data_IF_064703703925
#
_entry.id   IF_064703703925
#
_cell.length_a   1.000
_cell.length_b   1.000
_cell.length_c   1.000
_cell.angle_alpha   90.00
_cell.angle_beta   90.00
_cell.angle_gamma   90.00
#
_symmetry.space_group_name_H-M   'P 1'
#
loop_
_entity.id
_entity.type
_entity.pdbx_description
1 polymer ?
#
# COMPACT_ATOMS: atom_id res chain seq x y z
N UNK A 1 25.08 -42.28 22.99
CA UNK A 1 24.05 -43.21 22.92
C UNK A 1 22.47 -42.84 22.38
N UNK A 2 22.28 -42.67 21.50
CA UNK A 2 21.47 -43.54 21.22
C UNK A 2 20.04 -43.16 21.68
N UNK A 3 18.45 -42.29 21.43
CA UNK A 3 18.07 -43.34 20.53
C UNK A 3 16.70 -41.76 20.00
N UNK A 4 16.64 -41.68 18.76
CA UNK A 4 15.47 -41.92 18.27
C UNK A 4 13.88 -42.27 18.39
N UNK A 5 12.78 -41.71 17.61
CA UNK A 5 12.06 -41.61 16.95
C UNK A 5 11.36 -40.76 15.83
N UNK A 6 11.64 -41.11 14.71
CA UNK A 6 11.17 -40.30 13.85
C UNK A 6 9.35 -40.81 13.40
N UNK A 7 8.59 -40.00 12.70
CA UNK A 7 7.39 -40.07 12.10
C UNK A 7 7.44 -39.65 10.67
N UNK A 8 7.66 -39.47 9.54
CA UNK A 8 7.21 -39.52 8.34
C UNK A 8 6.04 -39.60 7.72
N UNK A 9 5.26 -39.11 6.95
CA UNK A 9 4.03 -39.63 5.95
C UNK A 9 3.86 -38.93 4.50
N UNK A 10 4.83 -39.82 3.66
CA UNK A 10 4.56 -39.74 2.57
C UNK A 10 2.90 -40.53 1.65
N UNK A 11 2.86 -39.63 1.65
CA UNK A 11 1.46 -40.12 0.15
C UNK A 11 1.86 -39.92 -1.63
N UNK A 12 2.32 -41.06 -2.33
CA UNK A 12 2.49 -41.04 -3.82
C UNK A 12 1.71 -41.24 -4.36
N UNK A 13 1.79 -40.81 -6.09
CA UNK A 13 1.53 -40.79 -7.10
C UNK A 13 0.14 -42.21 -7.63
N UNK A 14 -0.59 -41.89 -8.00
CA UNK A 14 -0.83 -42.45 -9.07
C UNK A 14 -1.52 -41.95 -10.39
N UNK A 15 -0.83 -42.26 -11.69
CA UNK A 15 -0.75 -41.96 -13.12
C UNK A 15 -1.48 -43.30 -13.78
N UNK A 16 -2.29 -42.56 -14.69
CA UNK A 16 -2.93 -43.75 -15.68
C UNK A 16 -3.22 -42.68 -17.36
N UNK A 17 -2.28 -43.31 -17.86
CA UNK A 17 -2.47 -42.90 -19.16
C UNK A 17 -3.22 -43.84 -20.35
N UNK A 18 -4.22 -43.39 -21.11
CA UNK A 18 -4.59 -44.36 -21.81
C UNK A 18 -4.43 -43.59 -23.02
N UNK A 19 -3.52 -44.42 -24.28
CA UNK A 19 -3.14 -43.41 -25.72
C UNK A 19 -4.18 -44.87 -26.35
N UNK A 20 -4.96 -44.57 -27.33
CA UNK A 20 -5.39 -45.06 -28.20
C UNK A 20 -6.63 -44.39 -29.32
N UNK A 21 -7.06 -43.70 -30.43
CA UNK A 21 -6.02 -44.21 -31.56
C UNK A 21 -7.67 -43.60 -32.69
N UNK A 22 -6.80 -43.37 -33.51
CA UNK A 22 -7.10 -42.21 -34.56
C UNK A 22 -8.72 -43.59 -35.79
N UNK A 23 -10.08 -42.35 -35.87
CA UNK A 23 -9.76 -42.41 -37.62
C UNK A 23 -11.44 -41.73 -38.25
N UNK A 24 -11.26 -40.67 -39.15
CA UNK A 24 -12.30 -40.48 -40.08
C UNK A 24 -13.61 -40.49 -39.68
N UNK A 25 -14.25 -38.88 -39.62
CA UNK A 25 -14.95 -38.01 -40.72
C UNK A 25 -16.69 -38.99 -41.19
N UNK A 26 -17.24 -37.76 -41.22
CA UNK A 26 -18.30 -37.47 -41.62
C UNK A 26 -19.92 -38.42 -41.41
N UNK A 27 -21.01 -37.68 -41.06
CA UNK A 27 -22.17 -37.26 -41.60
C UNK A 27 -23.49 -36.37 -41.00
N UNK A 28 -24.02 -35.36 -41.24
CA UNK A 28 -24.55 -34.48 -40.22
C UNK A 28 -25.91 -35.59 -40.11
N UNK A 29 -26.84 -34.83 -39.34
CA UNK A 29 -27.95 -33.56 -38.86
C UNK A 29 -28.41 -33.51 -37.75
N UNK A 30 -28.96 -32.24 -37.67
CA UNK A 30 -30.14 -32.46 -36.83
C UNK A 30 -30.16 -31.41 -35.41
N UNK A 31 -30.74 -30.35 -35.07
CA UNK A 31 -30.60 -29.33 -34.48
C UNK A 31 -30.77 -29.38 -32.71
N UNK A 32 -30.18 -28.66 -31.95
CA UNK A 32 -30.40 -28.35 -30.54
C UNK A 32 -29.90 -27.41 -30.19
N UNK A 33 -30.55 -26.39 -29.54
CA UNK A 33 -30.09 -25.29 -29.11
C UNK A 33 -28.80 -25.08 -28.41
N UNK A 34 -27.60 -24.23 -28.19
CA UNK A 34 -26.86 -23.84 -27.54
C UNK A 34 -27.33 -22.94 -26.20
N UNK A 35 -27.64 -23.35 -24.63
CA UNK A 35 -27.29 -23.20 -23.69
C UNK A 35 -26.25 -21.46 -23.41
N UNK A 36 -26.48 -21.16 -22.68
CA UNK A 36 -25.79 -19.43 -23.28
C UNK A 36 -23.99 -19.99 -22.57
N UNK A 37 -23.32 -19.86 -23.12
CA UNK A 37 -22.18 -19.67 -23.17
C UNK A 37 -21.89 -18.66 -21.82
N UNK A 38 -21.51 -18.41 -20.64
CA UNK A 38 -20.93 -17.90 -19.58
C UNK A 38 -19.78 -17.76 -20.55
N UNK A 39 -19.89 -15.75 -20.83
CA UNK A 39 -18.14 -16.01 -21.10
C UNK A 39 -17.41 -15.47 -20.16
N UNK A 40 -16.62 -16.27 -19.97
CA UNK A 40 -15.49 -16.12 -18.60
C UNK A 40 -14.78 -14.54 -19.22
N UNK A 41 -15.69 -13.88 -18.16
CA UNK A 41 -14.40 -12.11 -18.35
C UNK A 41 -13.06 -12.70 -17.94
N UNK A 42 -12.35 -11.98 -18.61
CA UNK A 42 -10.68 -12.01 -18.34
C UNK A 42 -10.66 -11.42 -16.94
N UNK A 43 -9.64 -12.50 -16.54
CA UNK A 43 -8.40 -12.57 -14.92
C UNK A 43 -7.92 -11.13 -15.49
N UNK A 44 -8.62 -9.90 -15.12
CA UNK A 44 -8.00 -8.41 -14.65
C UNK A 44 -7.31 -9.18 -13.71
N UNK A 45 -6.37 -8.48 -13.48
CA UNK A 45 -5.42 -9.11 -11.86
C UNK A 45 -5.73 -7.56 -11.31
N UNK A 46 -6.47 -8.05 -10.35
CA UNK A 46 -6.64 -7.08 -8.76
C UNK A 46 -5.72 -6.09 -8.81
N UNK A 47 -6.33 -5.06 -8.52
CA UNK A 47 -4.73 -3.93 -8.40
C UNK A 47 -5.27 -2.84 -7.15
N UNK A 48 -4.50 -2.24 -6.12
CA UNK A 48 -4.83 -1.33 -5.21
C UNK A 48 -5.58 0.04 -5.81
N UNK A 49 -5.30 0.10 -6.70
CA UNK A 49 -5.92 1.64 -7.76
C UNK A 49 -7.43 1.19 -8.23
N UNK A 50 -7.53 -0.18 -8.68
CA UNK A 50 -8.53 -0.93 -9.21
C UNK A 50 -9.61 -1.10 -7.90
N UNK A 51 -9.03 -1.62 -6.79
CA UNK A 51 -9.73 -1.64 -6.13
C UNK A 51 -10.43 -0.73 -5.54
N UNK A 52 -9.93 0.72 -5.22
CA UNK A 52 -10.46 1.68 -4.50
C UNK A 52 -11.36 2.08 -5.27
N UNK A 53 -10.92 1.87 -6.88
CA UNK A 53 -11.65 3.22 -7.99
C UNK A 53 -13.27 2.15 -7.86
N UNK A 54 -13.25 0.87 -8.01
CA UNK A 54 -14.31 0.02 -7.46
C UNK A 54 -15.50 0.63 -6.42
N UNK A 55 -14.89 0.24 -4.94
CA UNK A 55 -15.58 0.73 -4.02
C UNK A 55 -15.91 2.38 -4.20
N UNK A 56 -14.87 3.13 -4.43
CA UNK A 56 -15.70 4.90 -4.66
C UNK A 56 -16.74 4.97 -5.93
N UNK A 57 -17.04 3.85 -6.90
CA UNK A 57 -17.84 3.67 -7.75
C UNK A 57 -19.32 3.18 -6.73
N UNK A 58 -19.43 2.53 -5.95
CA UNK A 58 -20.42 1.50 -4.66
C UNK A 58 -20.36 2.66 -4.23
N UNK A 59 -19.70 3.71 -3.62
CA UNK A 59 -20.04 4.70 -2.58
C UNK A 59 -20.91 6.37 -3.31
N UNK A 60 -20.89 6.29 -4.82
CA UNK A 60 -21.56 7.14 -5.25
C UNK A 60 -22.69 6.93 -5.43
N UNK A 61 -22.94 5.74 -5.58
CA UNK A 61 -24.02 5.08 -6.07
C UNK A 61 -24.84 4.80 -4.59
N UNK A 62 -24.41 4.94 -3.60
CA UNK A 62 -24.85 4.85 -2.28
C UNK A 62 -25.80 5.87 -1.86
N UNK A 63 -24.77 7.26 -2.36
CA UNK A 63 -25.19 8.61 -2.27
C UNK A 63 -26.62 9.01 -3.18
N UNK A 64 -26.42 8.42 -4.25
CA UNK A 64 -27.67 8.67 -5.41
C UNK A 64 -28.86 8.12 -4.39
N UNK A 65 -28.84 6.49 -4.05
CA UNK A 65 -29.49 5.61 -3.21
C UNK A 65 -30.24 6.61 -2.07
N UNK A 66 -29.17 7.20 -1.31
CA UNK A 66 -29.70 8.07 -0.33
C UNK A 66 -30.50 9.08 -0.38
N UNK A 67 -30.26 9.67 -1.65
CA UNK A 67 -30.94 10.85 -2.23
C UNK A 67 -32.11 10.73 -2.91
N UNK A 68 -32.35 9.51 -2.99
CA UNK A 68 -33.53 9.09 -4.05
C UNK A 68 -34.72 8.39 -2.69
N UNK A 69 -33.94 8.29 -1.30
CA UNK A 69 -34.56 7.59 -0.45
C UNK A 69 -34.75 5.55 -0.90
N UNK A 70 -33.84 5.24 -1.50
CA UNK A 70 -34.17 4.21 -1.76
C UNK A 70 -33.52 3.22 -0.62
N UNK A 71 -33.79 3.00 0.50
CA UNK A 71 -33.56 2.24 1.89
C UNK A 71 -33.37 1.13 1.59
N UNK A 72 -33.73 0.42 0.90
CA UNK A 72 -33.53 -0.96 0.67
C UNK A 72 -31.93 -0.84 -0.30
N UNK A 73 -31.59 -0.39 -1.17
CA UNK A 73 -30.71 -0.58 -1.88
C UNK A 73 -29.54 -0.02 -1.39
N UNK A 74 -29.60 1.10 -0.47
CA UNK A 74 -28.87 1.37 0.39
C UNK A 74 -28.21 0.27 1.30
N UNK A 75 -28.47 -0.33 2.13
CA UNK A 75 -28.28 -1.89 2.54
C UNK A 75 -27.66 -3.23 1.36
N UNK A 76 -28.10 -3.00 0.80
CA UNK A 76 -27.38 -3.61 -0.25
C UNK A 76 -26.06 -3.30 -0.96
N UNK A 77 -25.90 -2.13 -1.45
CA UNK A 77 -24.96 -1.25 -1.59
C UNK A 77 -24.20 -1.29 -0.08
N UNK A 78 -24.38 -1.24 0.80
CA UNK A 78 -23.59 -1.40 2.04
C UNK A 78 -22.95 -3.04 1.97
N UNK A 79 -23.89 -3.73 1.32
CA UNK A 79 -23.17 -5.14 1.57
C UNK A 79 -21.95 -5.44 0.49
N UNK A 80 -21.99 -4.98 -0.81
CA UNK A 80 -21.15 -4.59 -1.90
C UNK A 80 -19.81 -4.30 -1.34
N UNK A 81 -19.64 -3.10 -0.64
CA UNK A 81 -19.02 -2.25 -0.17
C UNK A 81 -17.73 -3.20 0.78
N UNK A 82 -18.64 -3.64 1.36
CA UNK A 82 -17.88 -4.50 2.58
C UNK A 82 -17.10 -5.83 1.99
N UNK A 83 -17.63 -6.14 0.87
CA UNK A 83 -17.36 -7.66 0.11
C UNK A 83 -15.89 -7.05 -0.31
N UNK A 84 -16.25 -6.15 -1.49
CA UNK A 84 -15.47 -5.51 -2.16
C UNK A 84 -13.71 -5.26 -0.91
N UNK A 85 -14.14 -4.33 -0.06
CA UNK A 85 -12.99 -4.06 1.22
C UNK A 85 -12.76 -5.66 1.60
N UNK A 86 -13.41 -6.54 1.79
CA UNK A 86 -13.20 -7.95 1.93
C UNK A 86 -11.67 -8.66 1.16
N UNK A 87 -12.62 -8.95 -0.27
CA UNK A 87 -11.90 -9.49 -1.55
C UNK A 87 -10.50 -8.31 -1.46
N UNK A 88 -10.13 -7.76 -1.26
CA UNK A 88 -9.07 -6.33 -1.31
C UNK A 88 -8.09 -6.42 0.35
N UNK A 89 -8.57 -6.73 0.99
CA UNK A 89 -8.13 -7.39 2.65
C UNK A 89 -7.38 -8.23 2.16
N UNK A 90 -8.37 -9.32 1.60
CA UNK A 90 -7.53 -10.82 1.60
C UNK A 90 -6.44 -11.16 0.54
N UNK A 91 -6.14 -9.98 -0.62
CA UNK A 91 -5.15 -10.34 -1.41
C UNK A 91 -4.04 -9.04 -0.67
N UNK A 92 -4.40 -7.68 -0.34
CA UNK A 92 -3.24 -7.02 0.21
C UNK A 92 -2.94 -6.32 1.13
N UNK A 93 -3.62 -7.37 2.50
CA UNK A 93 -3.93 -6.74 4.04
C UNK A 93 -2.04 -6.41 4.86
N UNK A 94 -1.43 -7.50 5.08
CA UNK A 94 0.10 -7.12 4.99
C UNK A 94 0.96 -6.48 4.77
N UNK A 95 1.00 -6.06 2.88
CA UNK A 95 1.62 -4.70 2.16
C UNK A 95 0.56 -3.21 3.00
N UNK A 96 -0.75 -3.29 2.90
CA UNK A 96 -1.65 -2.34 3.01
C UNK A 96 -1.14 -1.70 4.73
N UNK A 97 -0.64 -2.91 6.05
CA UNK A 97 -0.45 -2.68 7.11
C UNK A 97 0.76 -2.10 7.42
N UNK A 98 1.95 -2.84 6.34
CA UNK A 98 3.09 -2.42 6.39
C UNK A 98 3.50 -1.06 5.73
N UNK A 99 2.49 -0.41 4.83
CA UNK A 99 2.91 0.96 4.16
C UNK A 99 1.83 1.80 4.44
N UNK A 100 0.96 1.37 4.92
CA UNK A 100 0.14 2.70 5.20
C UNK A 100 -0.97 2.05 6.40
N UNK A 101 -0.82 1.54 7.39
CA UNK A 101 -1.23 1.21 8.48
C UNK A 101 -2.18 2.42 9.33
N UNK A 102 -2.26 3.67 8.99
CA UNK A 102 -3.20 4.66 9.44
C UNK A 102 -4.22 4.93 8.87
N UNK A 103 -4.08 4.81 7.01
CA UNK A 103 -4.56 4.75 6.24
C UNK A 103 -5.35 3.61 6.09
N UNK A 104 -5.36 2.50 6.15
CA UNK A 104 -5.91 0.95 6.74
C UNK A 104 -6.72 0.63 7.59
N UNK A 105 -6.16 1.59 8.86
CA UNK A 105 -7.27 1.90 9.71
C UNK A 105 -8.47 2.92 9.77
N UNK A 106 -8.81 3.95 9.48
CA UNK A 106 -9.24 5.31 8.61
C UNK A 106 -10.14 4.84 7.38
N UNK A 107 -9.82 3.55 6.97
CA UNK A 107 -10.54 3.10 6.05
C UNK A 107 -11.73 1.93 6.29
N UNK A 108 -11.51 1.11 7.29
CA UNK A 108 -11.70 -0.01 7.92
C UNK A 108 -12.90 1.13 9.32
N UNK A 109 -12.72 2.11 10.02
CA UNK A 109 -13.53 2.77 10.72
C UNK A 109 -15.01 3.13 10.33
N UNK A 110 -15.16 4.16 8.84
CA UNK A 110 -16.35 4.52 8.00
C UNK A 110 -17.30 3.49 7.56
N UNK A 111 -16.22 2.46 7.27
CA UNK A 111 -17.32 1.14 6.84
C UNK A 111 -17.59 0.04 7.99
N UNK A 112 -17.50 0.33 9.03
CA UNK A 112 -18.50 -0.43 9.90
C UNK A 112 -19.65 0.75 10.24
N UNK A 113 -19.35 2.06 10.38
CA UNK A 113 -20.55 2.64 10.55
C UNK A 113 -21.76 2.97 9.30
N UNK A 114 -21.39 2.79 8.47
CA UNK A 114 -21.80 2.53 6.99
C UNK A 114 -22.66 1.13 6.62
N UNK A 115 -22.22 0.47 7.53
CA UNK A 115 -23.04 -1.25 7.26
C UNK A 115 -24.22 -1.01 8.71
N UNK A 116 -23.88 -0.94 9.41
CA UNK A 116 -24.70 -0.20 11.09
C UNK A 116 -25.71 0.14 10.82
N UNK A 117 -25.36 1.53 10.07
CA UNK A 117 -26.13 2.97 9.69
C UNK A 117 -27.07 2.32 8.31
N UNK A 118 -26.70 1.57 7.33
CA UNK A 118 -27.26 1.03 6.26
C UNK A 118 -29.00 0.40 6.98
N UNK A 119 -28.99 -0.53 7.89
CA UNK A 119 -29.74 -1.38 8.34
C UNK A 119 -30.88 -1.01 9.42
N UNK A 120 -30.47 0.93 9.68
CA UNK A 120 -31.67 1.21 10.65
C UNK A 120 -32.22 1.67 9.68
N UNK A 121 -33.39 1.94 10.17
CA UNK A 121 -34.48 2.34 9.64
C UNK A 121 -35.80 3.63 10.26
N UNK A 122 -36.01 4.91 10.21
CA UNK A 122 -35.42 5.21 8.87
C UNK A 122 -34.05 5.97 8.95
N UNK A 123 -33.17 5.60 7.12
CA UNK A 123 -32.19 6.17 7.47
C UNK A 123 -31.38 7.22 8.03
N UNK A 124 -30.13 7.24 9.10
CA UNK A 124 -29.54 8.78 9.61
C UNK A 124 -28.62 9.05 7.97
N UNK A 125 -29.18 9.73 7.19
CA UNK A 125 -28.47 10.23 5.78
C UNK A 125 -27.37 10.92 6.03
N UNK A 126 -27.24 12.34 7.94
CA UNK A 126 -26.41 12.54 7.92
C UNK A 126 -25.34 11.72 8.31
N UNK A 127 -25.45 11.08 9.14
CA UNK A 127 -24.17 9.92 9.44
C UNK A 127 -23.87 9.30 8.39
N UNK A 128 -24.77 8.39 7.57
CA UNK A 128 -24.36 7.95 6.50
C UNK A 128 -23.60 8.62 5.41
N UNK A 129 -23.88 10.03 4.53
CA UNK A 129 -23.18 10.82 3.61
C UNK A 129 -21.30 11.18 4.33
N UNK A 130 -21.80 11.36 5.99
CA UNK A 130 -20.55 12.05 6.31
C UNK A 130 -19.46 10.97 6.51
N UNK A 131 -20.27 9.63 6.80
CA UNK A 131 -19.21 8.44 6.53
C UNK A 131 -18.56 8.46 5.31
N UNK A 132 -19.74 7.73 4.40
CA UNK A 132 -19.07 7.97 2.69
C UNK A 132 -18.56 8.41 2.54
N UNK A 133 -18.33 10.23 2.22
CA UNK A 133 -17.30 11.14 2.03
C UNK A 133 -16.49 10.92 3.08
N UNK A 134 -16.20 10.71 3.74
CA UNK A 134 -14.44 10.08 4.65
C UNK A 134 -14.15 8.56 3.91
N UNK A 135 -14.99 7.97 3.76
CA UNK A 135 -13.91 6.62 3.07
C UNK A 135 -14.02 7.11 1.89
N UNK A 136 -14.38 7.84 0.87
CA UNK A 136 -14.30 8.24 -0.28
C UNK A 136 -12.78 9.37 0.06
N UNK A 137 -12.48 10.05 0.53
CA UNK A 137 -11.02 10.31 1.10
C UNK A 137 -10.21 9.67 1.21
N UNK A 138 -10.29 8.89 1.98
CA UNK A 138 -9.12 8.06 2.45
C UNK A 138 -9.28 6.95 1.52
N UNK A 139 -10.05 6.58 0.73
CA UNK A 139 -9.55 5.47 -0.76
C UNK A 139 -8.83 6.19 -1.63
N UNK A 140 -9.60 7.54 -2.20
CA UNK A 140 -8.87 8.52 -2.70
C UNK A 140 -7.19 8.84 -2.62
N UNK A 141 -6.96 9.11 -1.21
CA UNK A 141 -5.73 8.82 -0.47
C UNK A 141 -5.09 7.60 -0.69
N UNK A 142 -5.61 6.33 -0.50
CA UNK A 142 -4.55 5.23 -0.62
C UNK A 142 -4.46 5.06 -2.31
N UNK A 143 -5.12 5.73 -3.00
CA UNK A 143 -4.99 5.55 -4.60
C UNK A 143 -3.73 6.33 -4.70
N UNK A 144 -3.63 7.45 -4.33
CA UNK A 144 -2.19 8.88 -4.67
C UNK A 144 -1.02 8.14 -3.89
N UNK A 145 -1.29 7.78 -2.62
CA UNK A 145 -0.01 7.44 -1.99
C UNK A 145 0.29 5.79 -2.43
N UNK A 146 -0.43 4.98 -3.32
CA UNK A 146 0.34 3.35 -4.09
C UNK A 146 0.70 4.43 -4.89
N UNK A 147 0.23 4.90 -5.82
CA UNK A 147 0.30 5.53 -7.26
C UNK A 147 1.80 6.46 -6.94
N UNK A 148 2.29 6.82 -5.98
CA UNK A 148 3.31 7.68 -5.49
C UNK A 148 4.59 6.68 -5.26
N UNK A 149 4.15 5.63 -4.55
CA UNK A 149 5.10 4.45 -4.04
C UNK A 149 5.78 3.53 -5.52
N UNK A 150 4.66 3.31 -5.90
CA UNK A 150 4.50 1.95 -7.39
C UNK A 150 5.73 3.35 -8.38
N UNK A 151 5.27 4.73 -8.15
CA UNK A 151 5.66 5.10 -8.86
C UNK A 151 7.81 5.68 -9.10
N UNK A 152 7.70 5.94 -8.09
CA UNK A 152 8.78 6.12 -6.92
C UNK A 152 9.92 5.00 -7.26
N UNK A 153 9.81 3.64 -7.25
CA UNK A 153 9.74 2.47 -7.50
C UNK A 153 10.51 2.01 -9.14
N UNK A 154 9.45 2.39 -9.64
CA UNK A 154 9.35 2.24 -11.37
C UNK A 154 10.95 3.36 -11.75
N UNK A 155 10.51 4.47 -11.06
CA UNK A 155 11.50 5.55 -11.69
C UNK A 155 12.96 4.73 -11.24
N UNK A 156 13.10 4.51 -9.93
CA UNK A 156 14.42 4.10 -9.86
C UNK A 156 14.87 2.75 -10.23
N UNK A 157 13.86 2.01 -10.70
CA UNK A 157 14.39 1.06 -11.99
C UNK A 157 14.92 1.24 -13.23
N UNK A 158 14.28 2.46 -13.91
CA UNK A 158 13.95 2.78 -14.92
C UNK A 158 15.86 3.65 -15.17
N UNK A 159 15.99 3.73 -14.41
CA UNK A 159 17.22 4.73 -14.09
C UNK A 159 18.56 3.85 -13.38
N UNK A 160 18.48 2.75 -13.10
CA UNK A 160 19.04 1.26 -13.34
C UNK A 160 19.49 1.24 -14.49
N UNK A 161 18.22 0.65 -15.56
CA UNK A 161 18.17 0.39 -16.63
C UNK A 161 18.71 1.59 -17.93
N UNK A 162 18.81 2.92 -17.60
CA UNK A 162 19.25 3.55 -18.22
C UNK A 162 20.47 4.00 -17.60
N UNK A 163 21.32 3.70 -17.05
CA UNK A 163 22.85 3.15 -16.21
C UNK A 163 23.60 2.35 -17.14
N UNK A 164 22.86 1.13 -17.28
CA UNK A 164 23.10 -0.14 -17.83
C UNK A 164 23.30 -0.08 -19.39
N UNK A 165 22.39 0.31 -19.91
CA UNK A 165 22.81 0.79 -21.29
C UNK A 165 23.57 2.09 -22.01
N UNK A 166 23.56 2.57 -20.66
CA UNK A 166 24.79 3.57 -21.09
C UNK A 166 26.18 3.08 -20.74
N UNK A 167 26.31 2.48 -20.04
CA UNK A 167 27.21 1.65 -20.08
C UNK A 167 27.75 0.79 -20.96
N UNK A 168 26.49 0.09 -21.46
CA UNK A 168 26.96 -0.52 -22.79
C UNK A 168 26.36 -0.25 -24.25
N UNK A 169 26.94 1.38 -24.31
CA UNK A 169 26.91 2.40 -25.16
C UNK A 169 25.09 1.79 -26.48
N UNK A 170 24.21 1.37 -25.63
CA UNK A 170 22.97 0.72 -26.48
C UNK A 170 22.39 2.05 -26.91
N UNK A 171 22.60 3.42 -27.38
CA UNK A 171 22.07 4.81 -27.90
C UNK A 171 20.66 4.98 -28.32
N UNK A 172 19.94 4.13 -29.07
CA UNK A 172 18.88 3.94 -29.24
C UNK A 172 17.87 2.98 -28.16
N UNK A 173 18.18 2.32 -27.56
CA UNK A 173 17.75 2.26 -26.24
C UNK A 173 17.35 2.86 -25.23
N UNK A 174 18.67 4.11 -24.76
CA UNK A 174 18.60 4.89 -24.22
C UNK A 174 17.49 5.90 -24.34
N UNK A 175 16.91 6.35 -25.43
CA UNK A 175 15.99 7.16 -25.56
C UNK A 175 14.86 6.39 -25.45
N UNK A 176 14.65 5.32 -25.89
CA UNK A 176 13.26 4.97 -25.48
C UNK A 176 13.26 4.52 -23.92
N UNK A 177 14.22 3.93 -23.00
CA UNK A 177 14.24 4.23 -21.88
C UNK A 177 13.65 5.59 -21.02
N UNK A 178 14.40 6.55 -21.47
CA UNK A 178 14.08 7.87 -21.09
C UNK A 178 12.91 8.32 -21.61
N UNK A 179 12.34 7.55 -22.22
CA UNK A 179 10.47 8.24 -22.33
C UNK A 179 10.03 7.55 -21.63
N UNK A 180 9.99 6.34 -21.30
CA UNK A 180 9.47 5.42 -20.44
C UNK A 180 9.68 6.24 -18.72
N UNK A 181 10.90 6.30 -18.34
CA UNK A 181 11.07 7.56 -17.82
C UNK A 181 10.27 8.76 -17.16
N UNK A 182 10.00 9.73 -18.45
CA UNK A 182 8.89 10.57 -18.11
C UNK A 182 7.40 10.10 -17.90
N UNK A 183 7.10 8.59 -18.93
CA UNK A 183 5.52 8.62 -18.70
C UNK A 183 5.43 7.97 -17.48
N UNK A 184 6.68 7.28 -16.44
CA UNK A 184 6.23 7.09 -15.47
C UNK A 184 6.25 8.48 -14.55
N UNK A 185 7.28 9.43 -14.48
CA UNK A 185 6.90 10.63 -13.72
C UNK A 185 5.52 11.05 -13.53
N UNK A 186 4.88 11.41 -14.99
CA UNK A 186 3.79 12.12 -15.08
C UNK A 186 2.85 11.26 -14.64
N UNK A 187 3.04 9.73 -14.07
CA UNK A 187 1.77 9.25 -13.54
C UNK A 187 1.23 9.63 -12.18
N UNK A 188 2.68 10.32 -11.18
CA UNK A 188 2.54 10.92 -9.98
C UNK A 188 2.78 11.94 -9.79
N UNK A 189 3.42 13.00 -10.68
CA UNK A 189 4.01 14.14 -10.60
C UNK A 189 3.54 15.10 -9.52
N UNK A 190 1.96 15.23 -10.24
CA UNK A 190 0.55 16.24 -9.61
C UNK A 190 0.82 15.78 -8.02
N UNK A 191 0.97 14.79 -7.36
CA UNK A 191 0.77 14.31 -6.27
C UNK A 191 2.40 15.33 -5.28
N UNK A 192 3.46 15.06 -5.95
CA UNK A 192 4.75 15.55 -5.28
C UNK A 192 4.40 17.04 -5.65
N UNK A 193 4.29 17.43 -6.79
CA UNK A 193 4.12 19.01 -6.72
C UNK A 193 3.19 19.55 -5.63
N UNK A 194 2.06 18.85 -5.38
CA UNK A 194 1.05 19.13 -3.98
C UNK A 194 1.98 19.27 -2.86
N UNK A 195 2.52 18.26 -2.64
CA UNK A 195 3.00 17.45 -1.53
C UNK A 195 4.48 18.07 -0.84
N UNK A 196 5.35 17.90 -1.98
CA UNK A 196 6.59 18.21 -1.82
C UNK A 196 7.23 19.03 -2.71
N UNK A 197 6.79 20.59 -2.93
CA UNK A 197 7.03 20.94 -4.01
C UNK A 197 8.52 21.84 -3.70
N UNK A 198 9.08 21.70 -2.85
CA UNK A 198 10.63 22.04 -2.60
C UNK A 198 11.48 20.67 -3.30
N UNK A 199 11.13 19.80 -3.67
CA UNK A 199 11.69 18.27 -3.88
C UNK A 199 11.35 18.30 -5.53
N UNK A 200 9.91 18.40 -5.72
CA UNK A 200 9.58 18.34 -6.86
C UNK A 200 10.41 19.35 -7.89
N UNK A 201 11.12 20.57 -8.00
CA UNK A 201 11.50 21.49 -8.87
C UNK A 201 13.09 20.63 -9.04
N UNK A 202 13.57 19.84 -7.94
CA UNK A 202 14.71 18.95 -8.03
C UNK A 202 14.71 17.86 -8.69
N UNK A 203 13.52 17.39 -8.81
CA UNK A 203 13.22 16.12 -9.79
C UNK A 203 13.55 16.15 -10.90
N UNK A 204 12.75 17.48 -11.35
CA UNK A 204 12.61 18.33 -13.02
C UNK A 204 14.22 18.61 -13.23
N UNK A 205 14.81 18.78 -12.51
CA UNK A 205 15.98 19.28 -13.77
C UNK A 205 16.85 18.39 -14.34
N UNK A 206 17.02 17.43 -13.27
CA UNK A 206 18.26 16.19 -13.72
C UNK A 206 17.16 15.28 -14.69
N UNK A 207 15.81 15.11 -14.29
CA UNK A 207 15.29 14.57 -15.40
C UNK A 207 14.86 15.32 -16.76
N UNK A 208 14.60 16.78 -16.89
CA UNK A 208 15.06 17.36 -18.32
C UNK A 208 16.29 17.45 -18.67
N UNK A 209 17.13 17.36 -18.08
CA UNK A 209 18.71 17.39 -18.63
C UNK A 209 18.77 15.77 -19.27
N UNK A 210 18.18 14.60 -18.48
CA UNK A 210 18.46 12.70 -19.25
C UNK A 210 17.82 13.44 -20.56
N UNK A 211 16.48 14.08 -20.69
CA UNK A 211 15.57 13.75 -21.75
C UNK A 211 16.33 14.65 -23.08
N UNK A 212 16.98 15.72 -22.66
CA UNK A 212 17.80 16.64 -23.79
C UNK A 212 18.77 15.79 -24.48
N UNK A 213 19.76 15.01 -23.13
CA UNK A 213 20.93 14.93 -23.55
C UNK A 213 20.73 13.72 -24.43
N UNK A 214 20.16 12.58 -24.59
CA UNK A 214 19.70 11.15 -24.58
C UNK A 214 19.59 11.56 -26.45
N UNK A 215 19.16 13.17 -26.96
CA UNK A 215 18.54 13.07 -27.91
C UNK A 215 19.99 13.95 -28.99
N UNK A 216 20.90 13.80 -28.04
CA UNK A 216 22.32 14.28 -28.49
C UNK A 216 23.42 13.67 -29.50
N UNK A 217 23.96 14.32 -30.69
CA UNK A 217 24.71 13.33 -31.22
C UNK A 217 26.00 13.36 -31.78
N UNK A 218 27.29 13.19 -31.16
CA UNK A 218 27.53 12.25 -30.21
C UNK A 218 26.78 12.37 -28.76
N UNK A 219 26.06 11.34 -28.33
CA UNK A 219 25.85 11.46 -26.85
C UNK A 219 27.05 11.77 -25.66
N UNK A 220 26.03 12.91 -24.76
CA UNK A 220 27.34 12.98 -23.36
C UNK A 220 27.43 12.63 -22.44
N UNK A 221 27.97 11.35 -22.61
CA UNK A 221 27.56 10.37 -21.77
C UNK A 221 27.94 10.65 -20.32
N UNK A 222 29.20 11.78 -20.15
CA UNK A 222 29.56 12.25 -18.66
C UNK A 222 28.04 13.05 -17.91
N UNK A 223 28.01 13.73 -18.60
CA UNK A 223 26.16 14.42 -18.47
C UNK A 223 25.16 13.44 -18.10
N UNK A 224 24.96 12.73 -18.89
CA UNK A 224 23.48 11.65 -19.06
C UNK A 224 24.05 10.76 -17.64
N UNK A 225 25.42 10.27 -17.14
CA UNK A 225 25.57 9.90 -15.99
C UNK A 225 25.63 10.42 -14.47
N UNK A 226 25.96 11.85 -14.79
CA UNK A 226 25.61 12.98 -13.62
C UNK A 226 24.44 13.07 -13.60
N UNK A 227 23.38 13.09 -14.39
CA UNK A 227 22.09 13.21 -14.68
C UNK A 227 21.20 12.04 -13.60
N UNK A 228 21.79 10.93 -14.31
CA UNK A 228 20.97 10.14 -13.58
C UNK A 228 21.39 9.54 -12.10
N UNK A 229 22.54 10.12 -11.81
CA UNK A 229 22.84 9.90 -10.16
C UNK A 229 22.15 10.82 -9.44
N UNK A 230 22.23 11.85 -9.71
CA UNK A 230 21.59 13.13 -9.20
C UNK A 230 19.63 12.58 -8.80
N UNK A 231 19.54 12.48 -10.09
CA UNK A 231 17.53 12.18 -10.24
C UNK A 231 17.82 10.58 -9.07
N UNK A 232 18.47 9.82 -8.95
CA UNK A 232 18.45 8.90 -7.81
C UNK A 232 18.73 9.34 -6.90
N UNK A 233 19.23 10.57 -6.46
CA UNK A 233 19.78 10.38 -5.18
C UNK A 233 18.74 11.82 -4.84
N UNK A 234 17.66 12.43 -5.48
CA UNK A 234 16.97 13.23 -5.55
C UNK A 234 15.62 12.63 -5.03
N UNK A 235 14.98 11.62 -5.73
CA UNK A 235 14.39 10.21 -5.26
C UNK A 235 14.67 9.58 -4.17
N UNK A 236 15.93 9.78 -3.77
CA UNK A 236 16.11 8.74 -2.56
C UNK A 236 15.21 10.13 -1.05
N UNK A 237 16.02 10.90 -1.67
CA UNK A 237 15.60 11.92 -0.76
C UNK A 237 13.95 12.14 -0.49
N UNK A 238 12.84 12.88 -1.65
CA UNK A 238 11.78 12.51 -1.60
C UNK A 238 10.81 10.86 -0.99
N UNK A 239 11.72 9.91 -1.18
CA UNK A 239 11.29 8.49 -0.30
C UNK A 239 11.54 8.93 1.42
N UNK A 240 12.63 9.37 1.58
CA UNK A 240 12.73 9.56 3.55
C UNK A 240 11.77 10.46 3.37
N UNK A 241 11.24 11.59 2.68
CA UNK A 241 10.15 12.90 3.54
C UNK A 241 8.96 12.51 3.25
N UNK A 242 8.97 11.74 2.53
CA UNK A 242 7.25 11.06 2.51
C UNK A 242 7.21 9.93 4.07
N UNK A 243 8.92 9.24 3.75
CA UNK A 243 8.55 8.17 5.39
C UNK A 243 8.52 9.24 6.60
N UNK A 244 9.31 10.24 6.22
CA UNK A 244 9.23 11.05 7.82
C UNK A 244 8.08 11.78 7.93
N UNK A 245 7.11 12.17 6.81
CA UNK A 245 5.71 12.65 6.71
C UNK A 245 4.60 11.22 7.20
N UNK A 246 4.54 10.15 7.47
CA UNK A 246 3.79 9.42 7.60
C UNK A 246 4.45 8.49 8.70
N UNK A 247 5.50 7.90 9.11
CA UNK A 247 5.92 7.30 9.69
C UNK A 247 5.56 7.88 11.44
N UNK A 248 5.40 8.90 12.01
CA UNK A 248 4.73 9.05 13.38
C UNK A 248 3.51 8.57 13.62
N UNK A 249 2.90 9.03 12.46
CA UNK A 249 1.32 8.47 12.33
C UNK A 249 1.58 7.46 12.66
N UNK A 250 1.70 6.45 11.42
CA UNK A 250 1.49 5.12 11.66
C UNK A 250 1.84 4.40 12.57
N UNK A 251 3.24 4.92 13.63
CA UNK A 251 3.34 4.73 14.71
C UNK A 251 2.33 5.03 15.98
N UNK A 252 1.71 6.27 15.97
CA UNK A 252 0.65 6.44 16.87
C UNK A 252 -0.68 5.68 16.92
N UNK A 253 -0.57 5.09 15.48
CA UNK A 253 -1.86 4.16 14.98
C UNK A 253 -1.85 2.94 15.43
N UNK A 254 -0.32 2.28 15.39
CA UNK A 254 0.05 1.06 15.98
C UNK A 254 0.17 0.98 17.65
N UNK A 255 0.75 1.99 18.59
CA UNK A 255 0.29 2.81 20.01
C UNK A 255 -0.94 2.52 20.10
N UNK A 256 -1.95 3.29 19.34
CA UNK A 256 -3.01 3.16 19.63
C UNK A 256 -3.91 1.66 19.46
N UNK A 257 -3.22 0.73 18.21
CA UNK A 257 -3.82 -0.62 18.50
C UNK A 257 -3.79 -1.03 19.74
N UNK A 258 -1.97 -1.38 20.10
CA UNK A 258 -1.33 -1.51 21.42
C UNK A 258 -2.48 -1.74 22.51
N UNK A 259 -2.61 -0.62 22.63
CA UNK A 259 -3.33 0.55 23.98
C UNK A 259 -5.17 -0.53 24.37
N UNK A 260 -5.54 -0.69 22.67
CA UNK A 260 -6.73 -1.23 22.66
C UNK A 260 -6.24 -2.81 23.06
N UNK A 261 -5.82 -3.26 22.44
CA UNK A 261 -5.61 -4.55 22.51
C UNK A 261 -4.80 -5.20 24.11
N UNK A 262 -4.51 -4.69 25.07
CA UNK A 262 -3.81 -4.47 26.45
C UNK A 262 -5.41 -5.09 27.23
N UNK A 263 -6.25 -4.56 27.24
CA UNK A 263 -7.60 -4.33 28.16
C UNK A 263 -8.52 -4.44 27.22
N UNK A 264 -9.44 -5.70 26.87
CA UNK A 264 -8.97 -7.03 27.15
C UNK A 264 -7.36 -7.25 26.25
N UNK A 265 -6.59 -8.13 27.39
CA UNK A 265 -5.50 -8.49 26.59
C UNK A 265 -5.36 -9.59 25.31
N UNK A 266 -5.12 -9.07 23.92
CA UNK A 266 -5.03 -10.50 23.42
C UNK A 266 -3.30 -10.05 22.51
N UNK A 267 -2.48 -10.76 23.35
CA UNK A 267 -1.32 -11.08 23.11
C UNK A 267 -0.24 -11.19 21.84
N UNK A 268 -1.06 -11.91 21.14
CA UNK A 268 -0.66 -11.94 19.32
C UNK A 268 -1.50 -10.60 18.90
N UNK A 269 -2.14 -9.82 19.42
CA UNK A 269 -2.22 -8.77 18.74
C UNK A 269 -1.60 -7.56 19.13
N UNK A 270 -0.93 -7.44 20.62
CA UNK A 270 -0.25 -6.66 20.75
C UNK A 270 1.68 -7.48 20.71
N UNK A 271 1.80 -8.01 20.34
CA UNK A 271 3.50 -8.52 19.72
C UNK A 271 3.32 -8.23 17.98
N UNK A 272 2.00 -8.49 17.35
CA UNK A 272 2.38 -8.10 16.16
C UNK A 272 2.37 -6.53 16.14
N UNK A 273 1.25 -5.59 16.69
CA UNK A 273 1.43 -4.09 16.42
C UNK A 273 3.08 -3.53 17.32
N UNK A 274 3.70 -3.98 18.19
CA UNK A 274 4.52 -4.14 18.16
C UNK A 274 5.91 -4.04 17.45
N UNK A 275 5.99 -5.15 16.94
CA UNK A 275 6.88 -5.48 15.58
C UNK A 275 6.69 -4.09 14.58
N UNK A 276 5.46 -3.95 14.39
CA UNK A 276 5.44 -2.61 13.36
C UNK A 276 5.75 -1.38 13.96
N UNK A 277 6.04 -1.26 15.22
CA UNK A 277 6.43 -0.13 15.97
C UNK A 277 7.92 0.36 15.52
N UNK A 278 8.82 -0.94 15.53
CA UNK A 278 10.46 -0.97 14.87
C UNK A 278 10.49 -0.64 13.49
N UNK A 279 9.44 -1.16 12.84
CA UNK A 279 9.67 -1.43 11.48
C UNK A 279 9.23 0.30 11.11
N UNK A 280 8.12 0.68 11.58
CA UNK A 280 8.11 2.28 10.96
C UNK A 280 8.74 3.08 11.97
N UNK A 281 9.57 3.12 13.04
CA UNK A 281 10.57 3.84 13.43
C UNK A 281 11.51 3.87 12.83
N UNK A 282 12.20 2.60 12.33
CA UNK A 282 13.31 2.35 11.33
C UNK A 282 13.67 3.15 9.59
N UNK A 283 12.30 3.20 9.33
CA UNK A 283 12.04 4.38 8.27
C UNK A 283 11.96 5.35 8.04
N UNK A 284 12.21 5.89 9.38
CA UNK A 284 12.69 7.96 9.48
C UNK A 284 13.22 8.24 10.25
N UNK A 285 13.64 7.00 11.33
CA UNK A 285 14.98 7.48 12.77
C UNK A 285 15.86 8.18 12.24
N UNK A 286 16.61 7.90 10.64
CA UNK A 286 17.88 8.57 10.32
C UNK A 286 17.39 9.92 10.27
N UNK A 287 16.68 10.72 9.68
CA UNK A 287 15.94 12.12 9.35
C UNK A 287 15.92 12.55 10.99
N UNK A 288 15.16 11.71 11.69
CA UNK A 288 14.94 12.62 13.24
C UNK A 288 16.20 12.61 13.92
N UNK A 289 17.14 11.35 13.86
CA UNK A 289 18.84 11.81 14.40
C UNK A 289 19.58 13.04 13.54
N UNK A 290 18.96 12.88 12.34
CA UNK A 290 20.43 13.81 11.55
C UNK A 290 19.60 15.79 12.14
N UNK A 291 18.30 16.13 12.40
CA UNK A 291 17.36 17.03 12.73
C UNK A 291 17.74 17.49 14.03
N UNK A 292 17.33 16.32 14.96
CA UNK A 292 17.04 16.49 16.15
C UNK A 292 17.88 15.63 17.47
N UNK A 293 19.16 14.84 17.10
CA UNK A 293 19.47 13.74 18.22
C UNK A 293 19.28 13.66 19.65
N UNK A 294 18.18 14.79 20.42
CA UNK A 294 17.35 14.74 21.27
C UNK A 294 16.18 14.15 21.49
N UNK A 295 15.73 14.25 20.12
CA UNK A 295 14.35 13.50 19.84
C UNK A 295 14.40 12.13 19.81
N UNK A 296 15.56 12.06 18.78
CA UNK A 296 15.71 10.23 18.15
C UNK A 296 16.00 9.51 19.82
N UNK A 297 16.68 10.42 20.78
CA UNK A 297 16.83 9.23 22.25
C UNK A 297 16.17 9.74 22.91
N UNK A 298 14.86 10.27 23.11
CA UNK A 298 13.27 10.70 23.82
C UNK A 298 12.60 9.40 23.00
N UNK A 299 12.74 8.62 21.70
CA UNK A 299 12.13 7.73 20.89
C UNK A 299 12.53 6.32 21.36
N UNK A 300 13.90 6.19 21.70
CA UNK A 300 14.30 4.85 21.59
C UNK A 300 14.08 4.11 23.21
N UNK A 301 14.19 5.12 24.05
CA UNK A 301 14.16 4.53 25.66
C UNK A 301 12.36 3.95 25.88
N UNK A 302 11.46 4.65 25.49
CA UNK A 302 10.34 3.92 25.74
C UNK A 302 9.50 3.44 24.77
N UNK A 303 10.40 3.29 23.17
CA UNK A 303 10.05 2.18 22.49
C UNK A 303 10.49 0.79 22.98
N UNK A 304 11.76 0.81 23.24
CA UNK A 304 12.27 -0.32 23.60
C UNK A 304 11.71 -1.22 24.82
N UNK A 305 11.06 -0.07 25.72
CA UNK A 305 10.33 -0.01 26.99
C UNK A 305 9.30 -0.96 26.96
N UNK A 306 9.00 -1.00 25.01
CA UNK A 306 7.27 -1.69 24.98
C UNK A 306 7.66 -2.64 24.52
N UNK A 307 9.29 -2.65 23.63
CA UNK A 307 9.23 -4.01 23.22
C UNK A 307 9.67 -5.24 23.88
N UNK A 308 10.68 -4.03 25.16
CA UNK A 308 11.00 -5.72 26.20
C UNK A 308 9.69 -5.95 27.05
N UNK A 309 8.89 -5.40 27.00
CA UNK A 309 7.30 -5.23 28.10
C UNK A 309 6.30 -6.41 27.51
N UNK A 310 6.48 -6.17 26.07
CA UNK A 310 5.49 -7.20 25.59
C UNK A 310 6.28 -8.50 25.71
N UNK A 311 7.17 -8.94 25.77
CA UNK A 311 7.79 -10.67 26.49
C UNK A 311 7.69 -10.96 27.79
N UNK A 312 7.66 -10.21 28.34
CA UNK A 312 7.27 -10.45 29.69
C UNK A 312 5.65 -11.06 29.99
N UNK A 313 5.88 -11.98 31.16
CA UNK A 313 4.34 -13.31 31.15
C UNK A 313 4.22 -12.91 32.88
N UNK A 314 3.59 -12.65 33.12
CA UNK A 314 2.09 -11.74 32.62
C UNK A 314 2.86 -10.41 32.32
N UNK A 315 2.04 -9.49 31.00
CA UNK A 315 2.49 -8.27 30.55
C UNK A 315 2.43 -7.63 31.58
N UNK A 316 3.54 -6.63 32.11
CA UNK A 316 3.00 -5.21 33.03
C UNK A 316 2.47 -4.35 32.37
N UNK A 317 1.35 -4.36 32.12
CA UNK A 317 0.27 -3.52 31.72
C UNK A 317 0.26 -1.82 31.80
N UNK A 318 0.74 -1.34 32.84
CA UNK A 318 1.20 -0.09 33.49
C UNK A 318 2.18 0.53 32.93
N UNK A 319 3.73 -0.70 33.16
CA UNK A 319 4.83 -0.46 32.64
C UNK A 319 4.32 0.17 30.93
N UNK A 320 3.99 -0.70 30.18
CA UNK A 320 3.49 -0.65 28.73
C UNK A 320 3.05 0.64 28.34
N UNK A 321 1.43 0.73 28.94
CA UNK A 321 0.63 2.07 28.60
C UNK A 321 1.45 3.59 29.34
N UNK A 322 2.64 3.63 30.39
CA UNK A 322 3.23 4.71 30.00
C UNK A 322 4.11 4.55 29.76
N UNK A 323 4.90 4.17 28.63
CA UNK A 323 5.59 4.36 27.84
C UNK A 323 4.77 4.37 26.57
N UNK A 324 4.25 3.56 26.29
CA UNK A 324 2.70 4.11 24.99
C UNK A 324 2.65 5.53 25.08
N UNK A 325 1.96 6.48 26.64
CA UNK A 325 1.59 7.75 26.43
C UNK A 325 3.06 8.81 26.85
N UNK A 326 4.45 8.24 26.80
CA UNK A 326 5.60 8.85 26.31
C UNK A 326 5.96 8.97 25.09
N UNK A 327 5.71 7.58 24.28
CA UNK A 327 5.89 7.53 23.03
C UNK A 327 5.32 8.42 22.01
N UNK A 328 3.91 8.54 22.48
CA UNK A 328 2.62 9.61 21.59
C UNK A 328 2.90 10.30 22.25
N UNK A 329 3.64 11.26 22.82
CA UNK A 329 4.00 12.78 23.37
C UNK A 329 5.34 13.24 22.31
N UNK A 330 6.05 12.23 22.14
CA UNK A 330 7.17 11.95 21.56
C UNK A 330 7.48 12.52 19.86
N UNK A 331 6.37 11.12 19.41
CA UNK A 331 6.00 11.46 18.55
C UNK A 331 5.23 12.32 17.59
N UNK A 332 4.19 13.28 18.48
CA UNK A 332 4.03 14.60 17.90
C UNK A 332 4.62 15.25 18.30
N UNK A 333 5.83 15.69 19.20
CA UNK A 333 7.15 16.63 18.80
C UNK A 333 7.91 16.42 17.53
N UNK A 334 7.84 15.42 17.38
CA UNK A 334 8.28 14.64 15.74
C UNK A 334 7.70 15.36 14.80
N UNK A 335 6.02 15.06 14.83
CA UNK A 335 5.39 15.33 13.66
C UNK A 335 5.56 17.17 13.31
N UNK A 336 6.26 17.63 14.51
CA UNK A 336 6.05 19.44 14.15
C UNK A 336 7.15 19.91 14.04
N UNK A 337 8.57 18.70 13.99
CA UNK A 337 9.80 19.22 12.86
C UNK A 337 9.64 19.55 11.97
N UNK A 338 8.92 20.52 11.21
CA UNK A 338 9.50 20.73 9.85
C UNK A 338 10.82 21.32 9.09
#
# INVERSE_FOLDING_TARGET
MKSAKKLLLLIALGSSIALLGCTAQKSQTKDSVPKPQVTATANQELSVDKAASDMRDIIKNMKAEITNKEEDKVAESSSKLQDSWKTFEDKFEEDLKDKYLDLYVKIEDPLGIIDAGSKIKPLDTKVLNKSLDNLDTQLAKLQSENATTIGLENMRSILKELSGELTNKEDTKLVKTSEGLEKNWSSFEDGIKENYPSIYEKIEQPLGTIQAAVKVTPLDAKVLNTSIVELDKVLEQLQKSIAFSSGPQDMKTALTKIKKFISPLNEEKVTKYTERLEKYWSSFEDEVKAKNQPLYEKVEAPLGTIQAGVKVKPLDEKTINSAIESLDKTLTEIKNMK
#
